data_IF_327111389298
#
_entry.id   IF_327111389298
#
_cell.length_a   1.000
_cell.length_b   1.000
_cell.length_c   1.000
_cell.angle_alpha   90.00
_cell.angle_beta   90.00
_cell.angle_gamma   90.00
#
_symmetry.space_group_name_H-M   'P 1'
#
loop_
_entity.id
_entity.type
_entity.pdbx_description
1 polymer ?
#
# COMPACT_ATOMS: atom_id res chain seq x y z
N UNK A 1 26.31 3.58 -10.83
CA UNK A 1 26.29 3.96 -9.20
C UNK A 1 26.18 3.23 -8.01
N UNK A 2 27.62 3.32 -7.67
CA UNK A 2 27.81 2.51 -6.16
C UNK A 2 27.26 2.92 -5.51
N UNK A 3 26.09 3.62 -5.29
CA UNK A 3 25.08 3.67 -4.10
C UNK A 3 23.69 3.26 -4.33
N UNK A 4 22.82 2.78 -3.44
CA UNK A 4 21.41 2.13 -2.99
C UNK A 4 20.91 3.64 -3.56
N UNK A 5 19.94 3.57 -4.55
CA UNK A 5 18.67 4.74 -4.46
C UNK A 5 17.28 4.17 -4.17
N UNK A 6 16.34 5.14 -3.53
CA UNK A 6 14.81 4.89 -3.19
C UNK A 6 14.58 6.06 -4.10
N UNK A 7 13.99 6.15 -5.08
CA UNK A 7 13.30 6.41 -5.55
C UNK A 7 11.40 6.82 -5.66
N UNK A 8 11.05 7.55 -4.80
CA UNK A 8 9.95 7.79 -4.76
C UNK A 8 8.65 8.60 -5.19
N UNK A 9 7.72 7.94 -6.02
CA UNK A 9 7.35 8.51 -7.37
C UNK A 9 5.89 9.19 -6.56
N UNK A 10 5.59 10.27 -7.23
CA UNK A 10 4.38 10.95 -7.10
C UNK A 10 3.12 10.73 -7.71
N UNK A 11 2.86 9.75 -7.77
CA UNK A 11 1.68 9.15 -8.49
C UNK A 11 0.14 9.92 -7.58
N UNK A 12 0.03 10.65 -7.16
CA UNK A 12 -0.91 11.11 -6.20
C UNK A 12 -0.82 10.80 -4.99
N UNK A 13 -2.46 10.29 -4.93
CA UNK A 13 -2.58 9.81 -3.64
C UNK A 13 -2.66 7.70 -3.42
N UNK A 14 -1.24 7.45 -3.12
CA UNK A 14 -0.91 6.29 -3.58
C UNK A 14 0.34 5.88 -3.49
N UNK A 15 1.03 4.14 -3.33
CA UNK A 15 2.26 4.68 -3.36
C UNK A 15 3.10 3.62 -4.93
N UNK A 16 4.06 4.15 -4.98
CA UNK A 16 5.02 3.86 -6.08
C UNK A 16 6.52 3.88 -5.93
N UNK A 17 7.68 2.89 -5.88
CA UNK A 17 8.88 3.21 -5.51
C UNK A 17 9.53 2.72 -6.03
N UNK A 18 10.76 2.88 -6.70
CA UNK A 18 11.91 2.47 -7.52
C UNK A 18 13.03 2.21 -6.76
N UNK A 19 13.04 1.51 -6.56
CA UNK A 19 14.85 1.20 -5.68
C UNK A 19 15.90 0.17 -6.43
N UNK A 20 16.73 1.17 -7.14
CA UNK A 20 18.09 0.75 -7.30
C UNK A 20 19.22 0.63 -6.49
N UNK A 21 19.53 -1.05 -6.64
CA UNK A 21 20.63 -1.82 -5.50
C UNK A 21 22.17 -2.23 -6.60
N UNK A 22 23.13 -1.71 -6.28
CA UNK A 22 24.00 -2.13 -6.74
C UNK A 22 24.53 -3.51 -6.10
N UNK A 23 24.63 -4.08 -6.42
CA UNK A 23 24.04 -5.81 -5.66
C UNK A 23 25.63 -6.71 -6.64
N UNK A 24 26.35 -6.96 -5.72
CA UNK A 24 27.81 -7.58 -5.97
C UNK A 24 27.33 -9.12 -5.35
N UNK A 25 27.97 -9.99 -6.55
CA UNK A 25 28.20 -11.12 -6.76
C UNK A 25 29.51 -11.92 -6.07
N UNK A 26 29.31 -11.90 -4.71
CA UNK A 26 30.62 -12.94 -4.86
C UNK A 26 31.49 -14.20 -5.38
N UNK A 27 30.49 -14.93 -6.08
CA UNK A 27 31.15 -15.78 -7.17
C UNK A 27 31.51 -15.17 -8.20
N UNK A 28 31.22 -14.47 -8.97
CA UNK A 28 31.45 -13.86 -9.90
C UNK A 28 32.69 -12.77 -10.26
N UNK A 29 32.25 -12.00 -9.06
CA UNK A 29 33.27 -10.33 -8.39
C UNK A 29 32.44 -9.37 -9.23
N UNK A 30 31.27 -9.80 -9.96
CA UNK A 30 30.48 -8.67 -10.45
C UNK A 30 29.23 -8.32 -10.01
N UNK A 31 29.06 -6.42 -9.76
CA UNK A 31 28.35 -5.83 -9.31
C UNK A 31 27.50 -5.78 -10.30
N UNK A 32 25.92 -5.87 -10.13
CA UNK A 32 24.97 -5.83 -11.20
C UNK A 32 24.43 -4.54 -10.34
N UNK A 33 23.38 -4.11 -11.48
CA UNK A 33 22.14 -2.65 -10.95
C UNK A 33 21.24 -3.97 -10.98
N UNK A 34 20.61 -3.61 -9.62
CA UNK A 34 19.18 -4.44 -9.54
C UNK A 34 18.33 -3.80 -9.43
N UNK A 35 17.45 -3.81 -9.80
CA UNK A 35 15.97 -3.14 -9.50
C UNK A 35 14.44 -3.70 -8.98
N UNK A 36 14.11 -2.73 -8.07
CA UNK A 36 12.81 -3.37 -7.61
C UNK A 36 11.96 -2.57 -7.51
N UNK A 37 10.36 -2.40 -8.13
CA UNK A 37 9.37 -1.31 -7.96
C UNK A 37 8.12 -1.91 -7.20
N UNK A 38 7.98 -1.20 -6.36
CA UNK A 38 7.25 -1.37 -5.20
C UNK A 38 5.64 -0.53 -5.70
N UNK A 39 4.38 -1.16 -5.86
CA UNK A 39 3.23 -0.74 -6.38
C UNK A 39 3.12 0.01 -7.33
N UNK A 40 2.12 0.46 -7.61
CA UNK A 40 2.16 1.68 -8.56
C UNK A 40 0.06 2.00 -8.91
N UNK A 41 0.30 2.84 -7.93
CA UNK A 41 -0.95 3.23 -7.99
C UNK A 41 -1.82 4.16 -7.30
N UNK A 42 -2.99 4.44 -7.40
CA UNK A 42 -3.53 6.06 -6.32
C UNK A 42 -5.41 5.49 -6.37
N UNK A 43 -5.60 6.62 -5.04
CA UNK A 43 -7.02 6.45 -5.14
C UNK A 43 -7.98 6.68 -6.19
N UNK A 44 -9.44 6.37 -5.95
CA UNK A 44 -10.09 6.38 -7.00
C UNK A 44 -10.81 7.58 -6.83
N UNK A 45 -10.88 8.78 -5.73
CA UNK A 45 -11.23 9.79 -5.38
C UNK A 45 -10.82 11.02 -5.55
N UNK A 46 -11.35 12.13 -5.94
CA UNK A 46 -11.05 13.52 -6.18
C UNK A 46 -9.77 13.45 -6.88
N UNK A 47 -9.08 14.64 -6.65
CA UNK A 47 -7.68 14.98 -7.32
C UNK A 47 -6.57 14.14 -6.88
N UNK A 48 -7.08 13.61 -5.50
CA UNK A 48 -5.54 12.48 -5.58
C UNK A 48 -5.89 11.25 -6.25
N UNK A 49 -7.10 10.83 -6.80
CA UNK A 49 -6.84 9.59 -8.01
C UNK A 49 -6.87 10.15 -9.34
N UNK A 50 -6.47 11.41 -9.85
CA UNK A 50 -6.42 11.03 -11.03
C UNK A 50 -4.97 10.80 -11.77
N UNK A 51 -5.65 9.79 -12.41
CA UNK A 51 -4.65 8.47 -13.57
C UNK A 51 -3.66 9.58 -13.88
N UNK A 52 -3.19 10.83 -14.53
CA UNK A 52 -2.38 10.89 -15.09
C UNK A 52 -1.17 11.31 -14.56
N UNK A 53 -0.79 10.58 -13.38
CA UNK A 53 0.40 10.26 -12.98
C UNK A 53 0.84 9.40 -13.66
N UNK A 54 -0.11 8.18 -13.95
CA UNK A 54 0.93 6.93 -14.11
C UNK A 54 1.76 7.38 -15.15
N UNK A 55 0.92 7.53 -16.42
CA UNK A 55 2.15 7.43 -17.36
C UNK A 55 3.29 8.18 -17.38
N UNK A 56 3.58 9.47 -17.02
CA UNK A 56 5.02 10.28 -16.69
C UNK A 56 6.17 9.37 -16.03
N UNK A 57 5.45 8.42 -15.01
CA UNK A 57 5.89 7.82 -14.03
C UNK A 57 6.43 6.77 -14.44
N UNK A 58 5.77 5.92 -15.23
CA UNK A 58 6.07 4.69 -15.93
C UNK A 58 7.11 5.04 -17.30
N UNK A 59 6.81 6.29 -17.73
CA UNK A 59 8.26 6.39 -18.54
C UNK A 59 9.14 6.83 -18.02
N UNK A 60 9.07 7.29 -16.58
CA UNK A 60 10.29 7.45 -16.09
C UNK A 60 10.83 6.12 -15.69
N UNK A 61 9.66 5.08 -14.97
CA UNK A 61 10.48 4.08 -14.10
C UNK A 61 11.43 2.91 -15.94
N UNK A 62 10.90 3.08 -16.98
CA UNK A 62 11.32 2.61 -17.89
C UNK A 62 12.54 3.36 -18.43
N UNK A 63 12.56 4.73 -18.47
CA UNK A 63 13.87 5.22 -18.15
C UNK A 63 15.11 4.97 -17.43
N UNK A 64 14.63 4.65 -16.29
CA UNK A 64 15.76 4.33 -15.22
C UNK A 64 16.07 2.87 -15.19
N UNK A 65 15.20 2.00 -16.09
CA UNK A 65 15.53 0.93 -16.13
C UNK A 65 16.90 0.64 -17.40
N UNK A 66 16.35 1.74 -18.21
CA UNK A 66 17.45 1.72 -19.42
C UNK A 66 17.74 0.55 -20.38
N UNK A 67 16.59 -0.53 -20.67
CA UNK A 67 16.16 -1.75 -20.86
C UNK A 67 16.43 -2.90 -20.16
N UNK A 68 17.26 -2.42 -19.15
CA UNK A 68 17.70 -3.49 -18.14
C UNK A 68 16.24 -4.18 -17.43
N UNK A 69 16.31 -5.56 -17.12
CA UNK A 69 14.89 -6.12 -16.89
C UNK A 69 14.79 -5.12 -15.11
N UNK A 70 13.30 -5.43 -15.21
CA UNK A 70 12.29 -5.43 -13.69
C UNK A 70 12.98 -6.48 -13.00
N UNK A 71 13.81 -6.75 -11.61
CA UNK A 71 14.12 -7.98 -10.92
C UNK A 71 12.88 -8.21 -10.12
N UNK A 72 12.71 -7.37 -9.37
CA UNK A 72 11.26 -7.54 -8.54
C UNK A 72 10.08 -6.69 -8.88
N UNK A 73 9.33 -7.22 -9.08
CA UNK A 73 7.78 -6.32 -8.17
C UNK A 73 7.53 -6.63 -7.07
N UNK A 74 6.80 -5.77 -6.18
CA UNK A 74 5.99 -6.06 -5.37
C UNK A 74 4.55 -4.84 -5.28
N UNK A 75 3.99 -5.97 -5.02
CA UNK A 75 2.22 -5.74 -4.44
C UNK A 75 2.09 -6.02 -3.09
N UNK A 76 2.37 -5.19 -2.13
CA UNK A 76 2.38 -4.76 -0.73
C UNK A 76 0.86 -5.67 -0.38
N UNK A 77 -0.45 -4.67 -0.80
CA UNK A 77 -1.74 -5.65 -0.57
C UNK A 77 -2.55 -5.34 -2.15
N UNK A 78 -3.57 -5.58 -1.65
CA UNK A 78 -4.93 -5.69 -2.31
C UNK A 78 -6.03 -3.96 -2.42
N UNK A 79 -5.33 -3.17 -2.96
CA UNK A 79 -5.76 -2.04 -3.12
C UNK A 79 -5.87 -1.12 -3.67
N UNK A 80 -6.61 -0.56 -4.57
CA UNK A 80 -6.44 0.55 -6.10
C UNK A 80 -5.42 1.21 -6.13
N UNK A 81 -4.89 1.56 -4.88
CA UNK A 81 -3.72 2.77 -4.68
C UNK A 81 -2.52 2.17 -4.37
N UNK A 82 -2.48 1.16 -4.84
CA UNK A 82 -1.17 0.25 -4.82
C UNK A 82 -1.25 -0.86 -6.24
N UNK A 83 -2.32 -1.17 -6.64
CA UNK A 83 -2.54 -2.27 -8.07
C UNK A 83 -2.45 -2.00 -9.44
N UNK A 84 -3.35 -0.49 -9.16
CA UNK A 84 -4.22 -0.53 -10.50
C UNK A 84 -3.49 0.32 -11.47
N UNK A 85 -2.16 1.06 -11.36
CA UNK A 85 -1.80 1.85 -12.33
C UNK A 85 -0.72 1.19 -13.22
N UNK A 86 -0.21 0.00 -12.94
CA UNK A 86 0.37 -0.89 -14.13
C UNK A 86 -0.72 -1.17 -15.33
N UNK A 87 -1.76 -2.01 -14.97
CA UNK A 87 -3.12 -2.39 -15.85
C UNK A 87 -3.36 -1.29 -16.55
N UNK A 88 -3.52 -0.22 -15.44
CA UNK A 88 -4.32 1.00 -16.52
C UNK A 88 -2.94 1.51 -17.57
N UNK A 89 -1.73 1.74 -17.20
CA UNK A 89 -0.70 2.24 -18.44
C UNK A 89 -0.57 1.32 -19.68
N UNK A 90 -0.73 -0.30 -19.40
CA UNK A 90 -0.33 -1.25 -20.23
C UNK A 90 -1.63 -1.30 -21.05
N UNK A 91 -2.83 -0.74 -20.43
CA UNK A 91 -3.91 -0.56 -21.03
C UNK A 91 -4.32 0.59 -22.62
N UNK A 92 -4.54 2.01 -21.53
CA UNK A 92 -4.03 3.47 -21.98
C UNK A 92 -3.04 3.68 -23.26
N UNK A 93 -1.56 3.30 -22.91
CA UNK A 93 -0.36 3.32 -23.43
C UNK A 93 0.45 2.49 -24.48
N UNK A 94 0.56 1.29 -23.45
CA UNK A 94 1.54 0.41 -23.93
C UNK A 94 0.72 -1.04 -25.16
N UNK A 95 -0.38 -0.96 -24.85
CA UNK A 95 -1.49 -1.91 -25.67
C UNK A 95 -1.54 -3.20 -25.21
N UNK A 96 -1.60 -3.59 -24.14
CA UNK A 96 -0.51 -4.92 -23.50
C UNK A 96 0.84 -5.52 -23.53
N UNK A 97 1.79 -4.79 -24.11
CA UNK A 97 3.16 -4.44 -24.69
C UNK A 97 3.79 -4.01 -23.22
N UNK A 98 3.39 -3.78 -22.20
CA UNK A 98 4.13 -3.26 -20.75
C UNK A 98 5.04 -4.30 -20.20
N UNK A 99 4.98 -5.76 -20.25
CA UNK A 99 5.78 -6.81 -19.65
C UNK A 99 6.97 -6.44 -20.46
N UNK A 100 6.86 -6.83 -22.17
CA UNK A 100 7.77 -6.69 -22.53
C UNK A 100 8.90 -5.38 -22.26
N UNK A 101 8.14 -4.26 -22.13
CA UNK A 101 8.92 -3.20 -21.56
C UNK A 101 9.94 -3.63 -20.16
N UNK A 102 9.07 -3.77 -19.30
CA UNK A 102 9.49 -3.55 -17.74
C UNK A 102 10.54 -5.25 -17.36
N UNK A 103 10.26 -6.36 -18.19
CA UNK A 103 11.10 -6.93 -17.95
C UNK A 103 10.45 -7.65 -16.78
N UNK A 104 9.67 -7.89 -16.23
CA UNK A 104 9.62 -8.27 -14.67
C UNK A 104 10.16 -9.95 -14.25
N UNK A 105 11.39 -10.39 -13.69
CA UNK A 105 11.78 -11.58 -13.55
C UNK A 105 10.78 -11.98 -12.50
N UNK A 106 10.71 -11.65 -11.30
CA UNK A 106 10.01 -12.18 -9.87
C UNK A 106 8.83 -10.84 -9.66
N UNK A 107 7.70 -11.11 -9.41
CA UNK A 107 7.13 -10.62 -8.34
C UNK A 107 6.45 -11.01 -7.09
N UNK A 108 6.46 -10.09 -6.61
CA UNK A 108 5.98 -10.86 -4.50
C UNK A 108 4.91 -10.26 -4.43
N UNK A 109 3.34 -11.08 -4.37
CA UNK A 109 2.17 -10.61 -4.03
C UNK A 109 2.15 -11.17 -2.80
N UNK A 110 1.22 -10.03 -2.11
CA UNK A 110 0.71 -10.75 -0.72
C UNK A 110 0.30 -11.83 -0.60
N UNK A 111 0.73 -12.92 0.30
CA UNK A 111 -0.04 -14.44 0.21
C UNK A 111 -1.23 -14.39 0.22
N UNK A 112 -2.30 -13.45 0.59
CA UNK A 112 -3.87 -13.67 0.29
C UNK A 112 -3.93 -13.28 -1.06
N UNK A 113 -3.76 -12.86 -2.26
CA UNK A 113 -3.29 -13.16 -3.43
C UNK A 113 -2.75 -14.36 -4.29
N UNK A 114 -2.93 -15.41 -3.58
CA UNK A 114 -2.79 -16.93 -3.99
C UNK A 114 -3.61 -17.30 -4.74
N UNK A 115 -3.83 -17.63 -5.86
CA UNK A 115 -4.90 -18.70 -6.71
C UNK A 115 -5.74 -19.00 -5.58
N UNK A 116 -4.94 -20.10 -4.42
CA UNK A 116 -5.23 -21.45 -4.08
C UNK A 116 -5.83 -20.84 -2.41
N UNK A 117 -5.44 -19.42 -2.20
CA UNK A 117 -5.05 -19.22 -1.15
C UNK A 117 -6.20 -19.40 -0.34
N UNK A 118 -7.65 -19.35 -0.60
CA UNK A 118 -8.77 -19.26 0.20
C UNK A 118 -9.16 -20.57 0.52
N UNK A 119 -8.84 -21.37 -0.71
CA UNK A 119 -8.79 -22.95 -0.32
C UNK A 119 -8.13 -23.68 0.83
N UNK A 120 -6.68 -23.02 1.00
CA UNK A 120 -5.87 -23.93 2.11
C UNK A 120 -6.34 -22.49 3.40
N UNK A 121 -6.66 -21.13 3.12
CA UNK A 121 -7.02 -20.78 4.50
C UNK A 121 -8.95 -20.75 4.66
N UNK A 122 -9.51 -21.50 4.70
CA UNK A 122 -11.19 -21.79 4.85
C UNK A 122 -11.84 -20.44 5.99
N UNK A 123 -10.94 -20.13 6.98
CA UNK A 123 -11.45 -19.12 8.01
C UNK A 123 -11.70 -17.71 7.16
N UNK A 124 -10.02 -17.64 6.52
CA UNK A 124 -9.98 -16.07 5.91
C UNK A 124 -10.78 -16.03 4.86
N UNK A 125 -11.29 -17.37 3.65
CA UNK A 125 -12.32 -17.48 3.13
C UNK A 125 -13.66 -17.18 3.48
N UNK A 126 -14.10 -17.81 5.03
CA UNK A 126 -15.31 -17.22 5.54
C UNK A 126 -15.19 -15.47 5.85
N UNK A 127 -13.87 -15.42 6.13
CA UNK A 127 -13.87 -13.68 6.71
C UNK A 127 -14.38 -12.73 5.23
N UNK A 128 -13.32 -13.35 4.03
CA UNK A 128 -13.68 -12.24 2.77
C UNK A 128 -15.24 -12.21 2.27
N UNK A 129 -15.55 -13.35 2.33
CA UNK A 129 -16.90 -13.50 1.67
C UNK A 129 -18.40 -13.17 2.63
N UNK A 130 -18.17 -12.71 3.83
CA UNK A 130 -19.07 -12.15 4.76
C UNK A 130 -18.52 -10.46 4.54
N UNK A 131 -16.87 -10.39 4.17
CA UNK A 131 -16.71 -8.67 4.49
C UNK A 131 -17.19 -8.35 2.69
N UNK A 132 -17.02 -9.47 1.59
CA UNK A 132 -17.74 -9.29 0.29
C UNK A 132 -18.91 -8.10 0.09
N UNK A 133 -19.90 -9.72 1.02
CA UNK A 133 -21.20 -9.65 1.52
C UNK A 133 -21.75 -8.26 2.05
N UNK A 134 -21.06 -7.81 3.09
CA UNK A 134 -21.16 -6.67 3.32
C UNK A 134 -21.11 -5.41 2.65
N UNK A 135 -19.90 -5.16 2.00
CA UNK A 135 -19.71 -4.12 1.02
C UNK A 135 -20.33 -3.94 -0.15
N UNK A 136 -21.13 -4.83 -0.45
CA UNK A 136 -22.71 -4.99 -1.63
C UNK A 136 -23.55 -4.72 -0.75
N UNK A 137 -24.13 -5.23 0.67
CA UNK A 137 -25.54 -4.97 1.05
C UNK A 137 -25.03 -2.82 1.41
N UNK A 138 -23.86 -2.77 1.79
CA UNK A 138 -23.44 -1.00 1.78
C UNK A 138 -23.68 -0.11 0.67
N UNK A 139 -23.04 -1.16 -0.56
CA UNK A 139 -23.22 -0.52 -1.92
C UNK A 139 -24.49 0.02 -2.31
N UNK A 140 -25.27 -1.28 -2.49
CA UNK A 140 -26.71 -1.20 -2.56
C UNK A 140 -27.50 0.08 -1.52
N UNK A 141 -27.47 0.19 -0.35
CA UNK A 141 -27.80 0.81 0.76
C UNK A 141 -27.52 1.74 0.07
N UNK A 142 -26.14 2.09 0.09
CA UNK A 142 -26.00 4.05 -0.04
C UNK A 142 -26.66 4.50 -1.48
N UNK A 143 -26.99 3.23 -3.04
CA UNK A 143 -27.50 3.48 -4.28
C UNK A 143 -29.28 3.93 -3.66
N UNK A 144 -29.61 3.10 -2.77
CA UNK A 144 -31.30 3.55 -2.40
C UNK A 144 -31.55 4.68 -1.49
N UNK A 145 -30.04 5.10 -0.75
CA UNK A 145 -30.20 6.23 0.44
C UNK A 145 -28.98 7.20 0.19
N UNK A 146 -28.97 7.68 -0.70
CA UNK A 146 -27.84 8.60 -1.20
C UNK A 146 -27.57 9.88 -0.30
N UNK A 147 -28.26 9.99 1.22
CA UNK A 147 -28.26 10.89 1.64
C UNK A 147 -27.27 10.14 2.97
N UNK A 148 -26.97 8.51 2.87
CA UNK A 148 -26.24 7.92 3.61
C UNK A 148 -24.84 7.83 3.07
N UNK A 149 -24.76 7.87 1.89
CA UNK A 149 -22.87 8.43 1.26
C UNK A 149 -22.52 9.87 1.18
N UNK A 150 -21.99 10.09 2.31
CA UNK A 150 -21.40 11.43 2.90
C UNK A 150 -20.18 10.89 3.43
N UNK A 151 -19.65 12.40 3.52
CA UNK A 151 -18.03 12.58 4.10
C UNK A 151 -17.24 11.47 3.72
N UNK A 152 -17.25 10.53 4.07
CA UNK A 152 -15.40 9.64 4.08
C UNK A 152 -16.19 8.45 3.17
N UNK A 153 -17.48 8.01 3.08
CA UNK A 153 -18.13 6.76 2.73
C UNK A 153 -17.70 6.37 0.96
N UNK A 154 -18.56 7.75 0.11
CA UNK A 154 -17.78 7.28 -1.32
C UNK A 154 -16.74 6.93 -1.61
N UNK A 155 -15.91 8.18 -1.15
CA UNK A 155 -14.27 7.03 -0.80
C UNK A 155 -14.19 5.62 -0.66
N UNK A 156 -13.94 5.78 0.63
CA UNK A 156 -13.95 3.99 0.80
C UNK A 156 -14.92 3.22 0.16
N UNK A 157 -16.14 3.22 -0.62
CA UNK A 157 -16.59 2.43 -1.41
C UNK A 157 -15.58 2.36 -2.84
N UNK A 158 -15.43 3.34 -2.99
CA UNK A 158 -14.59 3.28 -4.37
C UNK A 158 -13.40 2.39 -4.10
N UNK A 159 -12.44 2.72 -3.02
CA UNK A 159 -11.58 1.79 -3.17
C UNK A 159 -11.69 1.03 -2.24
N UNK A 160 -13.09 0.42 -2.03
CA UNK A 160 -12.69 -1.03 -1.27
C UNK A 160 -13.59 -1.82 -2.27
N UNK A 161 -14.25 -1.29 -3.71
CA UNK A 161 -14.47 -1.99 -4.79
C UNK A 161 -13.99 -3.36 -5.13
N UNK A 162 -14.08 -4.52 -4.48
CA UNK A 162 -12.44 -5.84 -4.67
C UNK A 162 -12.92 -6.15 -6.37
N UNK A 163 -14.05 -5.87 -7.09
CA UNK A 163 -14.22 -5.73 -8.29
C UNK A 163 -13.15 -5.79 -9.09
N UNK A 164 -12.85 -4.48 -8.78
CA UNK A 164 -11.72 -4.10 -9.45
C UNK A 164 -10.65 -4.22 -9.25
N UNK A 165 -10.30 -4.55 -7.95
CA UNK A 165 -8.80 -4.78 -7.46
C UNK A 165 -8.76 -6.42 -7.70
N UNK A 166 -9.66 -7.32 -7.95
CA UNK A 166 -9.72 -8.70 -8.17
C UNK A 166 -9.26 -8.49 -9.74
N UNK A 167 -9.73 -7.45 -10.45
CA UNK A 167 -9.28 -7.69 -11.97
C UNK A 167 -7.60 -7.02 -12.25
N UNK A 168 -7.20 -6.11 -11.34
CA UNK A 168 -5.87 -5.58 -10.85
C UNK A 168 -4.95 -6.91 -10.53
N UNK A 169 -4.83 -7.19 -9.60
CA UNK A 169 -4.23 -8.68 -8.95
C UNK A 169 -4.06 -9.72 -9.96
N UNK A 170 -5.14 -10.15 -10.88
CA UNK A 170 -5.36 -11.09 -11.67
C UNK A 170 -3.78 -10.68 -12.74
N UNK A 171 -3.80 -9.64 -13.45
CA UNK A 171 -2.96 -8.72 -14.31
C UNK A 171 -1.66 -8.91 -13.70
N UNK A 172 -1.08 -8.63 -12.28
CA UNK A 172 -0.81 -8.68 -11.81
C UNK A 172 0.07 -10.21 -11.31
N UNK A 173 -0.89 -11.17 -11.37
CA UNK A 173 -0.37 -12.44 -10.94
C UNK A 173 0.47 -13.05 -12.49
N UNK A 174 -0.13 -12.63 -13.53
CA UNK A 174 0.49 -12.76 -14.80
C UNK A 174 1.89 -11.69 -14.83
N UNK A 175 2.31 -10.62 -14.12
CA UNK A 175 2.76 -9.75 -15.15
C UNK A 175 4.58 -10.08 -14.80
N UNK A 176 5.02 -10.88 -13.73
CA UNK A 176 6.63 -11.45 -13.90
C UNK A 176 6.84 -13.06 -14.44
N UNK A 177 7.95 -13.36 -14.90
CA UNK A 177 8.01 -14.99 -15.20
C UNK A 177 7.75 -15.79 -14.01
N UNK A 178 8.14 -15.36 -12.95
CA UNK A 178 7.87 -16.16 -11.64
C UNK A 178 7.06 -14.94 -10.38
N UNK A 179 6.11 -15.81 -10.26
CA UNK A 179 4.84 -15.01 -9.13
C UNK A 179 5.13 -15.90 -8.21
N UNK A 180 5.03 -15.04 -6.67
CA UNK A 180 5.62 -15.24 -5.55
C UNK A 180 4.62 -14.65 -4.48
N UNK A 181 4.15 -15.75 -3.94
CA UNK A 181 2.99 -14.91 -2.47
C UNK A 181 3.68 -14.94 -1.26
N UNK A 182 4.33 -13.69 -0.95
CA UNK A 182 4.91 -13.89 -0.09
C UNK A 182 4.37 -13.47 1.87
N UNK A 183 4.67 -14.44 2.48
CA UNK A 183 4.54 -13.94 4.07
C UNK A 183 5.56 -13.87 5.08
N UNK A 184 5.43 -13.18 6.33
CA UNK A 184 6.59 -14.07 6.82
C UNK A 184 6.76 -14.92 7.44
N UNK A 185 8.18 -15.17 7.28
CA UNK A 185 8.93 -16.74 7.56
C UNK A 185 8.48 -17.69 5.98
N UNK A 186 7.97 -16.88 5.16
CA UNK A 186 8.48 -17.71 3.50
C UNK A 186 9.57 -17.31 3.70
N UNK A 187 9.90 -18.65 2.87
CA UNK A 187 11.67 -19.23 2.39
C UNK A 187 11.70 -17.98 0.93
N UNK A 188 12.77 -16.94 1.10
CA UNK A 188 12.88 -16.19 -0.23
C UNK A 188 14.15 -16.61 -1.15
N UNK A 189 14.57 -17.53 -1.04
CA UNK A 189 15.86 -18.20 -1.85
C UNK A 189 14.67 -18.86 -3.02
N UNK A 190 15.85 -18.52 -4.31
CA UNK A 190 14.83 -17.87 -5.57
C UNK A 190 13.51 -16.94 -6.04
N UNK A 191 13.33 -16.42 -5.05
CA UNK A 191 12.17 -15.79 -5.10
C UNK A 191 12.89 -14.00 -5.72
N UNK A 192 13.63 -14.03 -5.83
CA UNK A 192 14.70 -12.60 -6.33
C UNK A 192 15.91 -12.57 -6.36
N UNK A 193 16.57 -12.23 -7.35
CA UNK A 193 17.85 -12.73 -8.27
C UNK A 193 19.30 -11.43 -7.26
N UNK A 194 19.09 -11.04 -6.08
CA UNK A 194 19.75 -10.30 -5.30
C UNK A 194 21.15 -11.41 -4.67
N UNK A 195 21.91 -10.92 -4.55
CA UNK A 195 23.14 -11.82 -3.47
C UNK A 195 24.37 -11.34 -2.87
N UNK A 196 23.96 -9.75 -2.80
CA UNK A 196 24.78 -8.82 -1.53
C UNK A 196 23.50 -8.55 -1.02
N UNK A 197 22.50 -8.00 -1.39
CA UNK A 197 21.20 -7.40 -0.59
C UNK A 197 20.59 -8.48 0.17
N UNK A 198 20.18 -8.30 1.24
CA UNK A 198 18.87 -9.42 1.96
C UNK A 198 18.26 -8.78 1.74
N UNK A 199 17.21 -9.36 1.96
CA UNK A 199 15.65 -9.17 1.91
C UNK A 199 15.01 -9.96 3.23
N UNK A 200 13.78 -9.17 3.81
CA UNK A 200 13.06 -10.16 4.75
C UNK A 200 11.79 -9.42 5.25
N UNK A 201 10.98 -10.41 5.00
CA UNK A 201 9.57 -9.94 5.17
C UNK A 201 9.17 -10.00 6.36
N UNK A 202 8.87 -8.81 6.92
CA UNK A 202 8.60 -9.25 8.47
C UNK A 202 6.40 -9.21 8.63
N UNK A 203 5.66 -9.10 7.73
CA UNK A 203 4.50 -9.18 7.60
C UNK A 203 4.43 -9.49 5.84
N UNK A 204 2.85 -9.77 5.59
CA UNK A 204 1.81 -10.11 6.42
C UNK A 204 1.51 -11.84 7.22
N UNK A 205 1.05 -12.26 7.84
CA UNK A 205 1.51 -13.22 8.09
C UNK A 205 0.62 -14.23 7.07
N UNK A 206 1.14 -15.78 7.51
CA UNK A 206 0.92 -16.53 6.40
C UNK A 206 -1.16 -16.60 6.65
N UNK A 207 -1.59 -17.05 7.43
CA UNK A 207 -3.43 -16.51 7.63
C UNK A 207 -3.75 -15.30 8.16
N UNK A 208 -4.09 -15.15 6.91
CA UNK A 208 -4.78 -13.55 6.86
C UNK A 208 -5.62 -13.26 7.48
N UNK A 209 -6.51 -14.50 8.31
CA UNK A 209 -8.17 -14.09 9.15
C UNK A 209 -7.53 -13.43 10.36
N UNK A 210 -6.29 -13.41 10.68
CA UNK A 210 -5.41 -12.45 11.90
C UNK A 210 -6.09 -11.38 11.75
N UNK A 211 -6.07 -10.83 10.43
CA UNK A 211 -6.33 -9.23 10.18
C UNK A 211 -7.73 -8.80 9.64
N UNK A 212 -9.07 -9.47 9.51
CA UNK A 212 -9.77 -9.03 9.89
C UNK A 212 -10.83 -8.49 11.11
N UNK A 213 -11.34 -7.47 11.06
CA UNK A 213 -12.06 -7.20 11.93
C UNK A 213 -13.48 -8.10 12.71
N UNK A 214 -13.93 -7.13 13.37
CA UNK A 214 -15.33 -7.92 13.86
C UNK A 214 -16.21 -6.95 13.16
N UNK A 215 -17.65 -6.92 12.45
CA UNK A 215 -18.11 -6.41 11.86
C UNK A 215 -19.30 -6.25 12.58
N UNK A 216 -19.97 -4.52 12.42
CA UNK A 216 -21.04 -4.76 12.97
C UNK A 216 -22.11 -5.38 12.12
N UNK A 217 -23.01 -6.21 12.58
CA UNK A 217 -24.50 -6.44 11.67
C UNK A 217 -25.31 -5.31 11.95
N UNK A 218 -25.16 -5.18 10.48
CA UNK A 218 -26.20 -3.90 10.10
C UNK A 218 -27.52 -3.93 9.31
N UNK A 219 -28.18 -3.89 10.05
CA UNK A 219 -29.94 -3.92 10.02
C UNK A 219 -30.06 -3.04 8.68
N UNK A 220 -29.49 -3.06 7.22
CA UNK A 220 -29.31 -2.00 6.64
C UNK A 220 -31.00 -2.07 5.96
N UNK A 221 -32.05 -2.98 6.59
CA UNK A 221 -33.35 -3.15 6.04
C UNK A 221 -33.47 -3.75 4.35
N UNK A 222 -32.37 -4.13 3.82
CA UNK A 222 -32.57 -4.46 2.21
C UNK A 222 -32.98 -5.57 2.40
N UNK A 223 -34.45 -5.70 1.27
CA UNK A 223 -35.08 -6.83 0.95
C UNK A 223 -35.36 -7.09 -0.67
N UNK A 224 -34.09 -8.32 -0.92
CA UNK A 224 -33.83 -9.21 -2.39
C UNK A 224 -35.59 -9.47 -2.74
N UNK A 225 -36.29 -9.28 -3.76
CA UNK A 225 -37.13 -10.00 -4.42
C UNK A 225 -36.35 -10.80 -5.56
N UNK A 226 -37.28 -11.94 -5.70
CA UNK A 226 -37.18 -12.97 -7.09
C UNK A 226 -36.91 -12.17 -8.05
N UNK A 227 -35.73 -12.55 -8.78
CA UNK A 227 -35.72 -11.21 -10.04
C UNK A 227 -34.96 -10.13 -10.08
N UNK A 228 -34.04 -10.34 -8.68
CA UNK A 228 -32.84 -9.44 -8.59
C UNK A 228 -33.30 -7.75 -7.76
N UNK A 229 -34.92 -7.45 -7.59
CA UNK A 229 -34.78 -6.06 -7.49
C UNK A 229 -34.42 -6.03 -5.86
N UNK A 230 -33.67 -5.15 -5.37
CA UNK A 230 -33.36 -4.69 -4.13
C UNK A 230 -34.54 -3.49 -3.43
N UNK A 231 -34.92 -3.20 -2.58
CA UNK A 231 -35.65 -2.72 -2.31
C UNK A 231 -35.52 -2.08 -0.24
N UNK A 232 -35.24 -1.27 0.07
CA UNK A 232 -35.48 -0.80 1.91
C UNK A 232 -36.30 -0.85 2.45
N UNK A 233 -36.18 -1.86 3.24
CA UNK A 233 -37.83 -2.34 4.21
C UNK A 233 -37.38 -1.87 5.94
N UNK A 234 -38.21 -0.66 6.15
CA UNK A 234 -37.64 -0.18 7.24
C UNK A 234 -38.73 -1.49 8.29
N UNK A 235 -37.95 -2.00 9.07
CA UNK A 235 -39.23 -2.69 10.10
C UNK A 235 -39.99 -2.23 10.82
N UNK A 236 -41.23 -2.63 11.18
CA UNK A 236 -41.83 -2.18 12.39
C UNK A 236 -41.64 -2.45 13.65
N UNK A 237 -41.29 -1.52 14.82
CA UNK A 237 -41.10 -2.19 16.07
C UNK A 237 -42.02 -3.65 16.57
N UNK A 238 -41.41 -4.45 17.37
CA UNK A 238 -42.29 -5.59 17.55
C UNK A 238 -43.57 -5.42 18.42
N UNK A 239 -43.93 -6.22 18.83
CA UNK A 239 -45.11 -5.85 20.00
C UNK A 239 -44.92 -5.38 21.18
N UNK A 240 -45.35 -4.75 21.54
CA UNK A 240 -44.44 -3.92 23.16
C UNK A 240 -43.28 -3.82 23.31
N UNK A 241 -42.55 -3.35 22.20
CA UNK A 241 -41.51 -2.16 22.12
C UNK A 241 -41.77 -1.00 21.88
N UNK A 242 -41.01 -0.33 22.23
CA UNK A 242 -41.09 1.58 22.37
C UNK A 242 -40.13 2.00 20.73
N UNK A 243 -41.36 2.27 20.03
CA UNK A 243 -41.35 3.05 18.56
C UNK A 243 -40.28 3.58 18.56
N UNK A 244 -39.83 5.14 19.38
CA UNK A 244 -38.96 5.96 19.25
C UNK A 244 -37.27 5.08 20.05
N UNK A 245 -37.53 4.20 20.98
CA UNK A 245 -36.47 3.56 20.84
C UNK A 245 -35.79 2.44 20.43
N UNK A 246 -36.63 2.06 19.40
CA UNK A 246 -36.46 0.91 18.12
C UNK A 246 -36.02 1.62 16.94
N UNK A 247 -36.52 3.02 16.68
CA UNK A 247 -35.96 3.48 15.51
C UNK A 247 -34.96 4.27 16.14
N UNK A 248 -34.35 4.56 17.20
CA UNK A 248 -33.01 5.49 17.18
C UNK A 248 -31.94 4.37 17.18
N UNK A 249 -32.27 2.79 17.72
CA UNK A 249 -31.59 1.71 17.70
C UNK A 249 -31.36 1.71 16.09
N UNK A 250 -32.13 1.23 15.37
CA UNK A 250 -32.26 1.30 13.64
C UNK A 250 -31.13 2.29 13.23
N UNK A 251 -31.96 3.49 13.62
CA UNK A 251 -30.89 4.92 12.92
C UNK A 251 -29.13 4.57 13.79
N UNK A 252 -29.03 4.62 14.66
CA UNK A 252 -27.63 4.27 15.58
C UNK A 252 -27.02 3.17 14.55
N UNK A 253 -27.39 1.99 14.12
CA UNK A 253 -27.26 0.33 13.51
C UNK A 253 -26.71 1.44 12.00
N UNK A 254 -27.41 1.92 11.41
CA UNK A 254 -27.29 2.59 9.71
C UNK A 254 -26.08 3.82 10.19
N UNK A 255 -26.01 4.08 11.25
CA UNK A 255 -25.05 5.05 11.42
C UNK A 255 -23.40 4.78 10.86
N UNK A 256 -23.28 3.13 11.04
CA UNK A 256 -22.28 2.01 11.25
C UNK A 256 -21.53 1.91 9.89
N UNK A 257 -22.49 2.46 8.77
CA UNK A 257 -21.58 2.20 7.20
C UNK A 257 -20.16 2.84 7.04
N UNK A 258 -19.86 3.76 7.49
CA UNK A 258 -18.44 4.24 7.84
C UNK A 258 -17.55 3.51 8.41
N UNK A 259 -18.03 2.85 8.98
CA UNK A 259 -17.78 1.91 10.02
C UNK A 259 -17.26 0.27 9.94
N UNK A 260 -18.06 -0.15 9.09
CA UNK A 260 -17.74 -1.46 8.32
C UNK A 260 -16.97 -1.13 7.02
N UNK A 261 -16.95 -0.15 6.20
CA UNK A 261 -16.64 0.38 5.26
C UNK A 261 -15.20 0.43 5.68
N UNK A 262 -14.50 1.17 7.31
CA UNK A 262 -13.70 1.14 7.70
C UNK A 262 -12.91 -0.08 7.95
N UNK A 263 -13.68 -1.32 8.38
CA UNK A 263 -13.52 -2.23 8.81
C UNK A 263 -13.11 -3.41 8.01
N UNK A 264 -13.52 -2.71 6.40
CA UNK A 264 -13.14 -3.79 5.45
C UNK A 264 -12.03 -3.55 4.98
N UNK A 265 -11.45 -2.26 4.89
CA UNK A 265 -10.24 -1.44 4.43
C UNK A 265 -8.87 -1.89 5.07
N UNK A 266 -9.12 -1.80 6.74
CA UNK A 266 -8.46 -2.22 7.88
C UNK A 266 -7.78 -3.50 7.39
N UNK A 267 -8.27 -4.29 7.28
CA UNK A 267 -8.42 -6.20 7.02
C UNK A 267 -7.37 -6.15 5.90
N UNK A 268 -7.31 -5.51 4.60
CA UNK A 268 -6.47 -5.57 3.47
C UNK A 268 -5.47 -4.67 3.46
N UNK A 269 -5.35 -3.44 4.39
CA UNK A 269 -4.21 -2.58 4.76
C UNK A 269 -3.50 -3.54 5.88
N UNK A 270 -3.98 -4.32 6.59
CA UNK A 270 -2.71 -5.37 7.46
C UNK A 270 -2.35 -6.43 6.59
N UNK A 271 -3.09 -7.01 5.21
CA UNK A 271 -2.35 -8.06 4.63
C UNK A 271 -0.67 -7.42 3.86
N UNK A 272 -0.60 -5.60 4.00
CA UNK A 272 0.65 -5.43 3.68
C UNK A 272 1.93 -6.06 3.88
N UNK A 273 2.39 -6.40 2.54
CA UNK A 273 4.22 -6.74 2.80
C UNK A 273 4.73 -5.73 3.35
N UNK A 274 5.14 -6.21 4.65
CA UNK A 274 5.90 -4.87 5.45
C UNK A 274 7.56 -5.78 4.90
N UNK A 275 8.52 -5.69 4.49
CA UNK A 275 9.71 -5.75 4.11
C UNK A 275 10.89 -5.23 4.41
N UNK A 276 11.91 -5.37 5.00
CA UNK A 276 13.57 -4.92 4.79
C UNK A 276 14.23 -4.67 3.80
N UNK A 277 15.49 -4.43 3.48
CA UNK A 277 16.36 -4.14 2.62
C UNK A 277 17.31 -4.11 3.62
N UNK A 278 18.76 -5.05 3.82
CA UNK A 278 19.65 -5.01 4.13
C UNK A 278 20.67 -4.65 2.94
N UNK A 279 21.69 -3.59 3.22
CA UNK A 279 22.65 -3.23 1.89
C UNK A 279 23.93 -2.78 2.38
N UNK A 280 25.01 -2.87 3.13
CA UNK A 280 25.75 -2.54 3.05
C UNK A 280 26.30 -1.42 4.30
N UNK A 281 25.43 -2.41 5.74
CA UNK A 281 25.11 -1.79 6.96
C UNK A 281 23.75 -0.76 6.62
N UNK A 282 23.15 -0.28 5.78
CA UNK A 282 21.72 0.03 5.49
C UNK A 282 20.98 -0.77 5.79
N UNK A 283 19.61 -0.21 6.18
CA UNK A 283 18.46 -1.17 6.63
C UNK A 283 16.92 -0.14 6.13
N UNK A 284 16.63 -0.54 5.06
CA UNK A 284 15.71 0.09 4.56
C UNK A 284 13.94 -0.42 5.06
N UNK A 285 13.34 -0.03 5.12
CA UNK A 285 11.74 -0.82 5.67
C UNK A 285 10.90 0.01 4.69
N UNK A 286 10.22 -1.26 4.15
CA UNK A 286 8.94 -0.96 2.83
C UNK A 286 7.82 -1.60 4.00
N UNK A 287 6.89 -0.06 4.26
CA UNK A 287 5.83 -0.82 5.21
C UNK A 287 4.86 -1.01 4.75
N UNK A 288 4.11 -1.05 3.10
CA UNK A 288 2.71 -0.75 2.57
C UNK A 288 2.02 0.53 3.10
N UNK A 289 0.81 -0.55 3.77
CA UNK A 289 -0.33 0.31 4.82
C UNK A 289 -0.32 -0.66 5.64
N UNK A 290 0.26 -1.36 6.19
CA UNK A 290 0.14 -2.20 7.44
C UNK A 290 0.08 -0.86 8.55
N UNK A 291 -1.02 -1.50 9.26
CA UNK A 291 -1.73 -0.58 10.52
C UNK A 291 -1.71 -1.15 11.91
N UNK A 292 -2.27 -0.65 12.82
CA UNK A 292 -1.92 -1.03 14.27
C UNK A 292 -1.68 -2.08 14.20
N UNK A 293 -2.51 -3.29 13.68
CA UNK A 293 -2.54 -4.54 14.12
C UNK A 293 -1.24 -5.63 13.25
N UNK A 294 -1.27 -5.09 12.30
CA UNK A 294 0.11 -5.87 11.43
C UNK A 294 1.12 -5.09 12.72
N UNK A 295 1.66 -4.37 12.83
CA UNK A 295 2.85 -3.81 13.74
C UNK A 295 3.04 -4.08 15.13
N UNK A 296 1.37 -4.22 15.74
CA UNK A 296 1.59 -5.35 16.96
C UNK A 296 1.82 -6.33 17.12
N UNK A 297 1.69 -7.29 15.80
CA UNK A 297 1.83 -8.69 15.44
C UNK A 297 3.23 -8.68 15.03
N UNK A 298 4.06 -8.13 14.27
CA UNK A 298 5.48 -7.76 14.26
C UNK A 298 5.64 -7.73 15.47
N UNK A 299 5.67 -6.91 16.49
CA UNK A 299 6.28 -6.44 17.62
C UNK A 299 6.26 -7.89 18.29
N UNK A 300 5.20 -8.48 18.59
CA UNK A 300 4.82 -9.66 19.26
C UNK A 300 5.80 -11.08 18.71
N UNK A 301 6.12 -11.16 17.29
CA UNK A 301 7.18 -11.92 17.04
C UNK A 301 8.74 -11.64 16.82
N UNK A 302 8.79 -10.44 17.58
CA UNK A 302 9.80 -9.93 17.70
C UNK A 302 11.30 -9.59 16.17
N UNK A 303 10.46 -9.10 15.57
CA UNK A 303 10.80 -8.77 13.85
C UNK A 303 11.44 -6.93 13.98
N UNK A 304 10.92 -6.76 15.04
CA UNK A 304 10.87 -5.05 14.65
C UNK A 304 12.75 -4.76 15.41
N UNK A 305 13.28 -4.10 13.70
CA UNK A 305 14.52 -3.25 14.49
C UNK A 305 15.06 -2.10 13.99
N UNK A 306 15.64 -1.64 14.44
CA UNK A 306 16.06 0.10 14.30
C UNK A 306 16.35 -0.22 12.44
N UNK A 307 15.60 0.79 11.85
CA UNK A 307 15.98 1.21 10.58
C UNK A 307 16.52 2.70 10.10
N UNK A 308 16.80 2.68 8.94
CA UNK A 308 17.63 3.62 8.58
C UNK A 308 16.89 4.83 7.64
N UNK A 309 15.72 4.19 6.60
CA UNK A 309 14.94 4.26 5.99
C UNK A 309 13.61 3.78 6.24
N UNK A 310 12.36 4.72 5.70
CA UNK A 310 10.69 4.44 6.17
C UNK A 310 10.32 4.80 5.14
N UNK A 311 10.03 3.58 4.67
CA UNK A 311 8.25 3.89 3.87
C UNK A 311 7.53 4.57 5.11
N UNK A 312 6.97 5.67 5.13
CA UNK A 312 5.98 5.62 6.01
C UNK A 312 4.48 4.90 5.67
N UNK A 313 4.16 4.54 6.70
CA UNK A 313 2.83 3.43 6.05
C UNK A 313 1.46 4.01 6.01
N UNK A 314 0.66 3.71 5.19
CA UNK A 314 -0.54 4.32 5.18
C UNK A 314 -0.34 5.56 5.02
N UNK A 315 0.17 5.91 3.77
CA UNK A 315 0.01 7.05 3.40
C UNK A 315 0.54 8.74 4.81
N UNK A 316 1.13 8.01 5.67
CA UNK A 316 1.27 8.69 6.89
C UNK A 316 0.23 9.02 7.55
N UNK A 317 -0.93 8.03 7.68
CA UNK A 317 -2.32 8.42 8.16
C UNK A 317 -1.85 7.55 10.26
N UNK A 318 -3.10 8.30 10.76
CA UNK A 318 -2.82 8.25 12.18
C UNK A 318 -2.48 6.69 12.67
N UNK A 319 -2.84 6.07 12.40
CA UNK A 319 -2.79 3.80 12.86
C UNK A 319 -1.54 3.97 11.71
N UNK A 320 -0.97 4.00 10.79
CA UNK A 320 -0.40 3.54 9.83
C UNK A 320 1.35 3.46 10.58
N UNK A 321 1.44 4.52 11.21
CA UNK A 321 2.78 4.27 12.25
C UNK A 321 2.87 4.11 13.45
N UNK A 322 2.34 3.91 14.42
CA UNK A 322 2.30 3.99 16.07
C UNK A 322 3.13 4.14 16.64
N UNK A 323 2.66 4.62 18.14
CA UNK A 323 3.88 5.31 18.87
C UNK A 323 4.20 4.52 20.01
N UNK A 324 5.11 5.41 20.52
CA UNK A 324 5.74 4.09 22.30
C UNK A 324 6.89 3.05 21.23
N UNK A 325 6.70 1.58 22.49
CA UNK A 325 7.98 0.60 21.70
C UNK A 325 8.14 0.24 20.47
N UNK A 326 6.82 0.55 19.80
CA UNK A 326 7.03 -0.16 17.79
C UNK A 326 7.51 1.14 17.65
N UNK A 327 7.74 2.40 17.84
CA UNK A 327 7.90 3.51 17.13
C UNK A 327 9.59 3.21 17.38
N UNK A 328 9.72 3.47 18.84
CA UNK A 328 11.23 3.45 19.36
C UNK A 328 12.13 2.17 18.91
N UNK A 329 11.36 0.88 18.45
CA UNK A 329 11.96 -0.30 17.76
C UNK A 329 12.72 -0.08 16.59
N UNK A 330 12.15 0.64 15.80
CA UNK A 330 11.87 0.94 14.03
C UNK A 330 12.65 2.38 14.16
N UNK A 331 12.54 2.91 15.22
CA UNK A 331 13.57 4.93 15.22
C UNK A 331 13.19 5.18 16.54
N UNK A 332 14.65 4.86 17.16
CA UNK A 332 14.88 4.84 18.69
C UNK A 332 15.02 6.64 18.96
N UNK A 333 15.16 6.81 20.08
CA UNK A 333 15.59 8.07 20.03
C UNK A 333 17.24 8.10 20.05
N UNK A 334 17.87 7.72 20.39
CA UNK A 334 19.43 7.82 20.09
C UNK A 334 19.75 6.59 19.07
N UNK A 335 20.22 6.46 17.79
CA UNK A 335 20.59 5.72 17.01
C UNK A 335 21.67 4.84 17.23
N UNK A 336 21.58 3.63 17.55
CA UNK A 336 22.48 2.56 17.74
C UNK A 336 23.74 2.84 17.06
N UNK A 337 24.06 3.55 15.72
CA UNK A 337 25.00 3.36 15.33
C UNK A 337 25.56 5.04 14.75
N UNK A 338 24.79 5.76 15.22
CA UNK A 338 24.79 7.75 15.45
C UNK A 338 24.69 7.84 13.89
N UNK A 339 24.06 7.12 12.90
CA UNK A 339 23.73 7.61 11.84
C UNK A 339 22.21 8.34 11.64
N UNK A 340 22.00 9.30 10.58
CA UNK A 340 21.00 10.21 10.21
C UNK A 340 20.12 8.83 9.47
N UNK A 341 19.05 9.43 10.12
CA UNK A 341 18.04 8.30 9.34
C UNK A 341 16.65 9.33 8.65
N UNK A 342 15.93 8.74 7.70
CA UNK A 342 15.34 9.28 6.50
C UNK A 342 13.91 8.58 7.06
N UNK A 343 12.44 9.52 6.36
CA UNK A 343 11.36 8.95 6.40
C UNK A 343 10.75 9.79 5.12
N UNK A 344 10.04 8.98 4.46
CA UNK A 344 8.79 9.19 2.74
C UNK A 344 8.04 9.12 3.24
N UNK A 345 7.13 9.86 2.89
CA UNK A 345 5.35 10.30 2.69
C UNK A 345 5.13 10.00 1.40
N UNK A 346 4.58 9.25 0.89
CA UNK A 346 3.33 9.12 -0.11
C UNK A 346 1.91 9.42 -0.08
N UNK A 347 1.70 10.83 -0.43
CA UNK A 347 0.63 11.10 -0.01
C UNK A 347 0.23 12.59 -1.16
N UNK A 348 -1.11 12.79 -1.52
CA UNK A 348 -1.62 13.75 -2.12
C UNK A 348 -2.79 14.39 -1.27
N UNK A 349 -2.41 16.07 -1.28
CA UNK A 349 -2.93 17.11 -0.49
C UNK A 349 -4.84 17.11 -0.46
N UNK A 350 -5.24 17.03 0.49
CA UNK A 350 -6.88 17.16 0.30
C UNK A 350 -7.50 16.04 0.22
N UNK A 351 -7.17 14.84 -0.03
CA UNK A 351 -7.46 13.79 -0.31
C UNK A 351 -8.32 12.76 0.64
N UNK A 352 -7.57 12.57 1.79
CA UNK A 352 -8.63 12.24 3.35
C UNK A 352 -8.31 13.57 4.04
N UNK A 353 -8.87 13.37 4.94
CA UNK A 353 -9.06 14.41 6.06
C UNK A 353 -8.16 13.89 7.04
N UNK A 354 -7.26 15.52 7.26
CA UNK A 354 -5.81 14.75 8.17
C UNK A 354 -5.05 13.67 8.01
N UNK A 355 -5.06 13.20 6.37
CA UNK A 355 -3.71 12.56 5.90
C UNK A 355 -3.07 13.44 5.05
N UNK A 356 -1.47 13.97 4.92
CA UNK A 356 -0.67 13.12 6.21
C UNK A 356 -1.33 13.59 7.62
N UNK A 357 -1.01 12.37 8.54
CA UNK A 357 -0.93 12.66 9.87
C UNK A 357 -0.22 14.13 10.75
N UNK A 358 -0.71 15.17 11.46
CA UNK A 358 0.35 15.96 11.39
C UNK A 358 0.67 15.42 12.80
N UNK A 359 0.18 14.93 13.75
CA UNK A 359 1.25 14.39 14.94
C UNK A 359 1.91 13.38 14.40
N UNK A 360 1.60 13.16 13.85
CA UNK A 360 2.74 11.49 13.21
C UNK A 360 3.80 12.23 12.75
N UNK A 361 3.66 12.93 11.64
CA UNK A 361 4.93 13.90 10.89
C UNK A 361 5.45 14.44 12.15
N UNK A 362 5.12 14.88 13.07
CA UNK A 362 6.05 15.78 14.22
C UNK A 362 6.88 14.89 14.87
N UNK A 363 6.67 13.59 15.26
CA UNK A 363 6.69 12.65 15.88
C UNK A 363 8.01 12.16 14.87
N UNK A 364 7.57 11.78 13.61
CA UNK A 364 8.90 11.67 12.43
C UNK A 364 9.46 12.02 12.56
N UNK A 365 9.90 13.38 12.66
CA UNK A 365 10.32 14.35 12.63
C UNK A 365 11.34 14.68 13.33
N UNK A 366 10.90 14.26 14.75
CA UNK A 366 11.74 14.38 15.88
C UNK A 366 12.84 12.82 16.23
N UNK A 367 12.54 12.46 15.03
CA UNK A 367 13.35 11.20 14.89
C UNK A 367 14.40 10.92 13.71
N UNK A 368 13.75 11.43 12.85
CA UNK A 368 14.42 11.20 11.32
C UNK A 368 13.99 12.44 10.74
N UNK A 369 14.96 12.81 9.13
CA UNK A 369 14.50 13.74 8.18
C UNK A 369 13.47 13.38 7.43
N UNK A 370 12.16 14.20 7.43
CA UNK A 370 10.77 13.37 7.09
C UNK A 370 11.06 14.62 5.55
N UNK A 371 10.58 13.17 4.73
CA UNK A 371 10.41 13.97 2.96
C UNK A 371 9.12 13.48 2.68
N UNK A 372 8.27 14.09 1.94
CA UNK A 372 6.90 14.08 1.42
C UNK A 372 6.71 14.12 -0.24
N UNK A 373 5.77 13.40 -0.96
CA UNK A 373 5.60 13.82 -2.18
C UNK A 373 4.74 15.13 -2.37
N UNK A 374 4.31 15.68 -1.29
CA UNK A 374 3.13 16.96 -0.97
C UNK A 374 4.08 18.53 -2.05
N UNK A 375 5.24 18.19 -1.83
CA UNK A 375 6.48 19.16 -2.25
C UNK A 375 5.71 20.39 -3.40
N UNK A 376 5.58 21.60 -3.20
CA UNK A 376 5.35 22.39 -4.17
C UNK A 376 5.44 22.70 -5.83
N UNK A 377 4.91 22.44 -6.83
CA UNK A 377 5.69 22.25 -8.01
C UNK A 377 5.57 21.25 -8.80
N UNK A 378 4.76 20.13 -8.82
CA UNK A 378 4.40 18.75 -9.31
C UNK A 378 5.89 18.06 -9.54
N UNK A 379 6.64 18.12 -8.93
CA UNK A 379 7.84 17.37 -8.61
C UNK A 379 7.40 15.76 -8.85
N UNK A 380 7.68 15.65 -10.09
CA UNK A 380 7.54 13.96 -10.25
C UNK A 380 7.82 12.59 -9.28
N UNK A 381 9.10 12.82 -8.44
CA UNK A 381 9.22 12.24 -7.63
C UNK A 381 10.75 12.77 -6.56
N UNK A 382 11.17 12.08 -5.87
CA UNK A 382 12.46 12.07 -4.78
C UNK A 382 13.10 11.09 -4.47
N UNK A 383 14.70 11.30 -4.67
CA UNK A 383 15.52 10.48 -4.53
C UNK A 383 16.07 10.62 -3.48
N UNK A 384 16.39 9.41 -2.77
CA UNK A 384 17.36 9.54 -1.98
C UNK A 384 18.58 8.14 -1.97
N UNK A 385 19.35 8.54 -1.81
CA UNK A 385 20.78 8.07 -1.83
C UNK A 385 21.55 7.66 -0.62
N UNK A 386 21.94 6.21 -0.79
CA UNK A 386 22.43 5.62 0.55
C UNK A 386 23.86 4.81 -0.25
N UNK A 387 25.30 5.97 0.53
CA UNK A 387 26.50 5.72 0.21
C UNK A 387 26.95 4.32 0.34
N UNK A 388 27.71 3.22 0.00
CA UNK A 388 28.85 2.29 0.72
C UNK A 388 29.35 2.83 2.48
N UNK A 389 29.11 1.97 3.12
CA UNK A 389 29.18 2.88 4.49
C UNK A 389 30.89 2.66 4.71
N UNK A 390 31.18 1.69 4.24
CA UNK A 390 32.56 0.95 4.74
C UNK A 390 33.52 2.22 3.26
N UNK A 391 32.74 2.35 2.48
CA UNK A 391 33.92 3.66 1.25
C UNK A 391 33.73 5.16 1.77
N UNK A 392 32.23 5.64 2.48
CA UNK A 392 32.50 6.98 2.90
C UNK A 392 31.53 7.35 4.09
N UNK A 393 31.93 7.55 5.60
CA UNK A 393 31.04 8.02 6.55
C UNK A 393 30.46 9.31 6.23
N UNK A 394 29.26 9.10 5.06
CA UNK A 394 28.41 10.61 4.85
C UNK A 394 27.02 9.89 5.11
N UNK A 395 26.50 10.85 5.33
CA UNK A 395 25.12 10.88 5.66
C UNK A 395 24.30 10.53 3.91
N UNK A 396 22.83 9.94 4.09
CA UNK A 396 22.31 9.98 2.57
C UNK A 396 22.35 11.11 2.56
N UNK A 397 22.19 11.29 1.02
CA UNK A 397 22.21 12.28 0.50
C UNK A 397 20.43 12.28 -0.61
N UNK A 398 19.88 13.77 -0.04
CA UNK A 398 18.86 14.00 -1.21
C UNK A 398 18.75 14.28 -2.37
N UNK A 399 18.54 14.09 -3.50
CA UNK A 399 18.26 14.80 -4.57
C UNK A 399 16.64 14.99 -5.24
N UNK A 400 16.44 16.01 -5.37
CA UNK A 400 14.93 16.38 -6.14
C UNK A 400 15.16 16.39 -7.90
N UNK A 401 14.49 15.77 -8.63
CA UNK A 401 14.22 16.32 -9.71
C UNK A 401 13.66 17.47 -9.87
N UNK A 402 14.18 18.54 -11.15
CA UNK A 402 13.72 19.70 -11.40
C UNK A 402 12.39 19.54 -12.33
N UNK A 403 11.76 20.11 -12.41
CA UNK A 403 10.38 19.84 -12.91
C UNK A 403 11.25 20.18 -14.72
N UNK A 404 10.44 19.50 -15.51
CA UNK A 404 11.22 19.69 -16.93
C UNK A 404 10.14 20.61 -17.60
N UNK A 405 11.03 21.79 -17.95
CA UNK A 405 9.83 22.58 -18.52
C UNK A 405 9.37 22.30 -19.77
N UNK A 406 8.13 22.00 -20.23
CA UNK A 406 7.94 21.76 -21.26
C UNK A 406 8.52 22.53 -22.26
N UNK A 407 9.08 22.38 -23.28
CA UNK A 407 9.47 23.74 -24.26
C UNK A 407 8.65 23.90 -25.50
N UNK A 408 7.04 23.55 -25.18
CA UNK A 408 6.04 23.36 -25.99
C UNK A 408 4.50 24.77 -25.85
N UNK A 409 4.82 25.26 -24.75
CA UNK A 409 3.71 26.51 -24.79
C UNK A 409 4.32 27.62 -24.92
N UNK A 410 4.33 28.60 -26.40
CA UNK A 410 4.40 29.60 -26.72
C UNK A 410 2.86 29.98 -26.26
N UNK A 411 2.90 31.64 -25.67
CA UNK A 411 1.62 32.14 -25.47
C UNK A 411 0.85 32.30 -26.58
#
# INVERSE_FOLDING_TARGET
MDALRVRTYNVRFGDALLVSVPDHDATTGLTTMRHLLIDVGNVQAGEGGADSGFLPVLENVLAELDGAPLDLYVMTHEHLDHVQGLPYADERRYGGGLREKLKPRHAWLTASAAPDYYERHPEAKKQLDASRALYDDLREYCQLKPEAARGVVPSFLLTNDYRKTDACVEYLRGLAERTHYVHRGAALAETHPFKEARLEVWAPEEDTSEYYGRFMPVALGLKRKAGGEVSLHVPAPPAGVDASAFYNLLAWRCRGVGDDLLAIDKAANNTSIVFSLEWRGWRLLFAGDAEVRSWKTMKKHGVLKPVHFLKVSHHGSHNGTPDGDIFDAILPVQPPDGRQRTAVISAYDGTYNGIPHAPTNERLRSRCALSTTLQPGNVPYLDLLFEDVERTRTPPRIRRAVPVRNPGRRA
#
